data_IF_787878622134
#
_entry.id   IF_787878622134
#
_cell.length_a   1.000
_cell.length_b   1.000
_cell.length_c   1.000
_cell.angle_alpha   90.00
_cell.angle_beta   90.00
_cell.angle_gamma   90.00
#
_symmetry.space_group_name_H-M   'P 1'
#
loop_
_entity.id
_entity.type
_entity.pdbx_description
1 polymer ?
#
# COMPACT_ATOMS: atom_id res chain seq x y z
N UNK A 1 6.13 -9.83 -55.66
CA UNK A 1 6.73 -10.55 -54.16
C UNK A 1 6.91 -9.32 -53.48
N UNK A 2 5.78 -9.85 -52.80
CA UNK A 2 5.17 -8.11 -52.07
C UNK A 2 5.46 -8.62 -50.59
N UNK A 3 5.86 -7.25 -49.80
CA UNK A 3 6.35 -7.44 -48.07
C UNK A 3 5.09 -7.02 -47.54
N UNK A 4 4.89 -7.70 -46.50
CA UNK A 4 3.62 -7.41 -46.15
C UNK A 4 4.31 -6.07 -44.94
N UNK A 5 3.02 -5.23 -44.64
CA UNK A 5 3.18 -3.96 -43.84
C UNK A 5 3.14 -4.20 -42.24
N UNK A 6 4.13 -3.58 -41.91
CA UNK A 6 4.72 -3.20 -40.38
C UNK A 6 3.24 -2.64 -39.51
N UNK A 7 2.53 -3.00 -39.08
CA UNK A 7 0.97 -2.51 -38.28
C UNK A 7 1.42 -1.91 -37.47
N UNK A 8 2.04 -0.89 -37.77
CA UNK A 8 1.49 0.63 -36.65
C UNK A 8 0.76 0.42 -35.69
N UNK A 9 1.59 0.43 -34.62
CA UNK A 9 -0.25 0.46 -33.00
C UNK A 9 -0.06 1.49 -32.86
N UNK A 10 -1.33 1.97 -33.48
CA UNK A 10 -1.81 3.11 -32.61
C UNK A 10 -2.32 3.38 -31.01
N UNK A 11 -1.20 3.99 -30.65
CA UNK A 11 -1.33 4.25 -28.96
C UNK A 11 -2.05 5.53 -29.37
N UNK A 12 -3.31 5.64 -28.45
CA UNK A 12 -3.97 6.73 -28.20
C UNK A 12 -3.11 7.77 -27.27
N UNK A 13 -3.13 8.71 -27.85
CA UNK A 13 -2.29 10.04 -27.26
C UNK A 13 -3.42 10.12 -25.65
N UNK A 14 -2.40 9.93 -24.51
CA UNK A 14 -2.90 9.75 -23.43
C UNK A 14 -3.77 11.73 -23.13
N UNK A 15 -4.53 12.07 -23.40
CA UNK A 15 -5.23 13.55 -23.14
C UNK A 15 -4.88 13.35 -21.71
N UNK A 16 -4.08 14.06 -21.19
CA UNK A 16 -3.72 14.58 -19.85
C UNK A 16 -4.15 16.45 -20.03
N UNK A 17 -5.34 16.55 -19.40
CA UNK A 17 -6.28 17.29 -19.17
C UNK A 17 -5.42 18.32 -17.77
N UNK A 18 -4.43 19.37 -18.18
CA UNK A 18 -4.66 20.42 -17.49
C UNK A 18 -5.54 20.89 -16.77
N UNK A 19 -5.39 21.03 -15.80
CA UNK A 19 -6.93 21.34 -15.17
C UNK A 19 -5.76 22.32 -13.41
N UNK A 20 -5.54 23.48 -13.67
CA UNK A 20 -4.81 23.78 -12.78
C UNK A 20 -5.02 23.08 -11.06
N UNK A 21 -4.39 22.84 -10.27
CA UNK A 21 -4.42 22.56 -8.97
C UNK A 21 -4.14 21.31 -8.36
N UNK A 22 -5.03 20.38 -9.23
CA UNK A 22 -4.60 18.77 -8.58
C UNK A 22 -4.53 17.90 -10.11
N UNK A 23 -3.27 16.87 -10.22
CA UNK A 23 -3.10 16.14 -10.85
C UNK A 23 -3.40 14.96 -10.45
N UNK A 24 -4.80 14.68 -10.93
CA UNK A 24 -6.06 13.81 -10.56
C UNK A 24 -5.62 12.48 -11.75
N UNK A 25 -5.19 11.27 -10.53
CA UNK A 25 -5.11 10.30 -11.62
C UNK A 25 -6.13 9.77 -12.39
N UNK A 26 -6.23 9.22 -13.66
CA UNK A 26 -6.75 8.76 -14.45
C UNK A 26 -8.02 7.46 -13.83
N UNK A 27 -9.46 7.55 -14.13
CA UNK A 27 -9.82 6.38 -13.66
C UNK A 27 -9.85 5.44 -14.13
N UNK A 28 -9.32 4.93 -15.05
CA UNK A 28 -8.31 3.41 -15.51
C UNK A 28 -6.92 3.03 -14.88
N UNK A 29 -6.01 4.63 -14.27
CA UNK A 29 -4.88 4.22 -13.75
C UNK A 29 -5.22 4.02 -12.36
N UNK A 30 -6.16 4.80 -11.77
CA UNK A 30 -6.65 4.25 -10.41
C UNK A 30 -7.29 2.36 -9.52
N UNK A 31 -7.98 2.35 -11.45
CA UNK A 31 -8.41 0.75 -11.43
C UNK A 31 -6.98 -0.37 -11.75
N UNK A 32 -6.21 0.38 -12.46
CA UNK A 32 -5.48 -0.98 -12.77
C UNK A 32 -4.45 -0.72 -11.19
N UNK A 33 -4.31 0.40 -10.79
CA UNK A 33 -3.43 0.54 -9.22
C UNK A 33 -4.58 -0.75 -8.23
N UNK A 34 -5.95 -0.74 -8.32
CA UNK A 34 -6.26 -1.46 -6.90
C UNK A 34 -6.34 -2.69 -7.61
N UNK A 35 -6.55 -2.96 -8.46
CA UNK A 35 -6.17 -4.61 -9.24
C UNK A 35 -4.82 -5.29 -9.02
N UNK A 36 -3.75 -4.65 -9.11
CA UNK A 36 -2.37 -4.83 -8.56
C UNK A 36 -2.11 -4.87 -7.15
N UNK A 37 -2.91 -3.84 -7.00
CA UNK A 37 -2.69 -4.05 -5.22
C UNK A 37 -3.38 -4.73 -4.54
N UNK A 38 -4.48 -5.70 -5.02
CA UNK A 38 -5.18 -7.00 -4.80
C UNK A 38 -4.47 -7.85 -5.01
N UNK A 39 -4.19 -8.01 -6.14
CA UNK A 39 -3.40 -9.21 -6.82
C UNK A 39 -1.67 -9.23 -5.70
N UNK A 40 -0.79 -8.13 -5.87
CA UNK A 40 -0.02 -8.29 -4.82
C UNK A 40 -0.08 -8.35 -3.28
N UNK A 41 -1.13 -7.58 -2.91
CA UNK A 41 -1.50 -8.19 -1.41
C UNK A 41 -2.04 -9.05 -0.59
N UNK A 42 -2.99 -9.86 -1.66
CA UNK A 42 -4.34 -10.15 -0.94
C UNK A 42 -4.59 -11.94 -1.98
N UNK A 43 -4.43 -11.66 -3.16
CA UNK A 43 -4.93 -12.89 -4.01
C UNK A 43 -4.27 -12.89 -5.30
N UNK A 44 -2.53 -13.63 -4.94
CA UNK A 44 -1.79 -13.45 -6.04
C UNK A 44 -2.36 -14.50 -7.21
N UNK A 45 -3.25 -15.86 -6.37
CA UNK A 45 -3.12 -16.84 -6.82
C UNK A 45 -4.69 -16.70 -8.16
N UNK A 46 -5.29 -15.59 -7.74
CA UNK A 46 -6.43 -14.67 -8.84
C UNK A 46 -5.76 -14.48 -10.72
N UNK A 47 -4.56 -14.06 -9.91
CA UNK A 47 -3.95 -14.07 -11.58
C UNK A 47 -2.87 -15.18 -11.90
N UNK A 48 -2.93 -16.06 -11.52
CA UNK A 48 -1.83 -16.85 -11.31
C UNK A 48 0.06 -16.42 -10.97
N UNK A 49 0.15 -15.80 -9.78
CA UNK A 49 1.43 -14.96 -9.55
C UNK A 49 1.63 -16.05 -8.48
N UNK A 50 3.03 -16.33 -8.09
CA UNK A 50 3.66 -16.83 -7.33
C UNK A 50 4.68 -16.18 -6.51
N UNK A 51 4.19 -15.59 -5.38
CA UNK A 51 5.17 -14.81 -4.91
C UNK A 51 5.93 -15.12 -4.03
N UNK A 52 7.32 -14.63 -4.20
CA UNK A 52 8.78 -15.04 -3.05
C UNK A 52 8.14 -14.69 -1.87
N UNK A 53 9.13 -15.16 -0.65
CA UNK A 53 9.06 -14.72 0.59
C UNK A 53 8.77 -13.14 1.22
N UNK A 54 9.13 -12.48 0.60
CA UNK A 54 9.02 -11.12 0.67
C UNK A 54 7.80 -10.17 -0.13
N UNK A 55 7.05 -11.11 -0.72
CA UNK A 55 6.26 -10.28 -1.56
C UNK A 55 6.02 -10.11 -3.11
N UNK A 56 7.54 -10.52 -3.38
CA UNK A 56 8.21 -10.08 -4.89
C UNK A 56 7.50 -11.36 -6.14
N UNK A 57 7.29 -10.81 -7.00
CA UNK A 57 7.30 -11.48 -8.44
C UNK A 57 7.92 -11.16 -9.25
N UNK A 58 8.27 -11.41 -10.57
CA UNK A 58 9.05 -11.12 -11.98
C UNK A 58 7.83 -9.81 -12.11
N UNK A 59 8.61 -8.69 -13.13
CA UNK A 59 7.63 -7.86 -13.45
C UNK A 59 7.23 -8.27 -14.81
N UNK A 60 7.80 -9.01 -15.61
CA UNK A 60 7.68 -10.12 -16.70
C UNK A 60 6.42 -10.55 -16.67
N UNK A 61 6.40 -11.21 -15.50
CA UNK A 61 5.75 -12.80 -15.15
C UNK A 61 4.31 -11.77 -14.73
N UNK A 62 4.46 -10.64 -14.03
CA UNK A 62 2.72 -10.22 -14.03
C UNK A 62 2.38 -9.62 -15.36
N UNK A 63 3.11 -9.15 -15.58
CA UNK A 63 2.87 -8.29 -17.07
C UNK A 63 1.91 -9.36 -18.00
N UNK A 64 2.60 -10.41 -17.97
CA UNK A 64 1.89 -11.35 -18.58
C UNK A 64 0.71 -12.44 -17.92
N UNK A 65 0.40 -12.31 -17.04
CA UNK A 65 -0.73 -12.57 -16.30
C UNK A 65 -1.71 -11.50 -16.07
N UNK A 66 -1.44 -10.54 -16.11
CA UNK A 66 -2.60 -9.62 -16.09
C UNK A 66 -3.17 -9.28 -17.60
N UNK A 67 -2.42 -9.03 -18.29
CA UNK A 67 -2.48 -9.01 -19.79
C UNK A 67 -3.67 -10.18 -20.14
N UNK A 68 -3.26 -11.45 -19.92
CA UNK A 68 -3.95 -12.72 -19.67
C UNK A 68 -5.25 -12.42 -19.34
N UNK A 69 -5.24 -12.09 -18.58
CA UNK A 69 -6.47 -11.71 -17.55
C UNK A 69 -7.13 -10.61 -17.76
N UNK A 70 -7.00 -9.24 -18.04
CA UNK A 70 -7.73 -8.32 -18.69
C UNK A 70 -7.45 -8.06 -19.70
N UNK A 71 -8.95 -7.96 -20.31
CA UNK A 71 -9.06 -6.90 -21.51
C UNK A 71 -7.97 -5.72 -21.85
N UNK A 72 -7.99 -4.75 -20.78
CA UNK A 72 -7.07 -3.69 -21.00
C UNK A 72 -5.73 -4.02 -20.60
N UNK A 73 -4.79 -4.38 -21.57
CA UNK A 73 -3.41 -4.39 -21.61
C UNK A 73 -2.78 -3.27 -20.60
N UNK A 74 -1.60 -4.10 -20.06
CA UNK A 74 -0.31 -2.76 -19.39
C UNK A 74 1.12 -3.16 -19.42
N UNK A 75 1.80 -2.58 -19.53
CA UNK A 75 3.04 -2.16 -19.70
C UNK A 75 4.01 -1.55 -18.61
N UNK A 76 5.03 -2.07 -18.30
CA UNK A 76 5.92 -1.25 -17.42
C UNK A 76 5.57 0.10 -16.80
N UNK A 77 5.64 0.95 -18.11
CA UNK A 77 5.52 2.68 -18.21
C UNK A 77 4.05 2.82 -17.39
N UNK A 78 3.09 2.01 -17.58
CA UNK A 78 2.00 2.27 -17.08
C UNK A 78 1.86 2.12 -15.56
N UNK A 79 2.63 1.09 -15.01
CA UNK A 79 3.09 0.74 -13.84
C UNK A 79 3.76 1.59 -12.76
N UNK A 80 5.19 2.67 -13.86
CA UNK A 80 5.53 3.59 -13.32
C UNK A 80 5.24 5.01 -13.15
N UNK A 81 4.02 5.15 -14.39
CA UNK A 81 3.25 6.58 -14.35
C UNK A 81 1.89 6.05 -13.05
N UNK A 82 1.84 4.83 -12.72
CA UNK A 82 0.79 4.78 -11.65
C UNK A 82 1.79 5.15 -10.09
N UNK A 83 2.90 4.33 -10.18
CA UNK A 83 3.83 5.16 -8.79
C UNK A 83 4.43 6.33 -8.91
N UNK A 84 4.22 7.13 -9.92
CA UNK A 84 4.76 8.44 -9.87
C UNK A 84 3.67 8.78 -9.21
N UNK A 85 2.11 8.89 -10.27
CA UNK A 85 1.08 10.02 -9.76
C UNK A 85 0.39 9.55 -8.71
N UNK A 86 0.86 8.72 -7.61
CA UNK A 86 0.09 8.25 -6.20
C UNK A 86 0.99 8.99 -4.97
N UNK A 87 -0.15 9.58 -4.53
CA UNK A 87 0.38 10.39 -3.28
C UNK A 87 1.04 9.19 -2.00
N UNK A 88 0.89 8.32 -2.19
CA UNK A 88 1.09 7.10 -1.52
C UNK A 88 1.88 6.06 -2.26
N UNK A 89 3.27 5.33 -2.33
CA UNK A 89 4.00 4.79 -2.77
C UNK A 89 3.20 3.28 -2.23
N UNK A 90 2.92 2.83 -3.53
CA UNK A 90 2.11 1.15 -3.10
C UNK A 90 3.20 0.29 -3.69
N UNK A 91 4.00 0.53 -4.37
CA UNK A 91 4.68 -0.79 -5.04
C UNK A 91 6.52 -0.11 -5.15
N UNK A 92 7.02 -1.16 -5.14
CA UNK A 92 8.64 -0.91 -5.49
C UNK A 92 8.98 -1.88 -6.54
N UNK A 93 9.53 -1.33 -7.29
CA UNK A 93 10.02 -1.83 -8.37
C UNK A 93 11.49 -1.80 -8.67
N UNK A 94 12.10 -3.16 -8.51
CA UNK A 94 13.74 -3.31 -8.21
C UNK A 94 14.09 -5.01 -9.30
N UNK A 95 15.71 -4.28 -9.45
CA UNK A 95 16.28 -5.60 -10.51
C UNK A 95 14.94 -6.46 -11.17
N UNK A 96 14.42 -6.08 -11.74
CA UNK A 96 13.12 -6.47 -13.03
C UNK A 96 12.03 -7.28 -11.80
N UNK A 97 12.17 -7.03 -10.62
CA UNK A 97 10.73 -7.29 -9.50
C UNK A 97 10.03 -6.28 -9.39
N UNK A 98 8.69 -6.51 -8.90
CA UNK A 98 7.94 -5.74 -8.48
C UNK A 98 6.93 -6.17 -7.11
N UNK A 99 6.46 -5.44 -6.04
CA UNK A 99 5.81 -6.04 -5.13
C UNK A 99 5.64 -5.18 -4.38
N UNK A 100 4.02 -5.48 -3.69
CA UNK A 100 3.59 -4.30 -2.61
C UNK A 100 5.03 -3.87 -1.35
N UNK A 101 4.45 -2.65 -0.79
CA UNK A 101 5.47 -2.00 0.15
C UNK A 101 4.53 -2.25 1.35
N UNK A 102 3.27 -2.62 1.86
CA UNK A 102 2.86 -2.83 3.09
C UNK A 102 1.08 -3.38 2.44
N UNK A 103 0.89 -3.80 3.62
CA UNK A 103 -1.01 -3.52 3.58
C UNK A 103 -1.44 -5.28 3.03
N UNK A 104 -0.39 -6.41 3.24
CA UNK A 104 -0.53 -7.65 3.01
C UNK A 104 -1.54 -8.29 3.98
N UNK A 105 -2.40 -9.11 3.51
CA UNK A 105 -3.19 -10.61 4.34
C UNK A 105 -2.58 -11.88 3.88
N UNK A 106 -1.47 -11.66 2.56
CA UNK A 106 -0.50 -13.16 2.86
C UNK A 106 0.49 -12.88 3.59
N UNK A 107 1.13 -14.21 3.93
CA UNK A 107 2.33 -13.87 4.68
C UNK A 107 3.63 -13.69 4.17
N UNK A 108 4.01 -12.53 4.30
CA UNK A 108 5.56 -11.45 3.77
C UNK A 108 6.37 -11.23 4.60
N UNK A 109 7.83 -11.79 4.76
CA UNK A 109 8.85 -10.89 5.32
C UNK A 109 9.08 -9.46 5.10
N UNK A 110 9.45 -9.36 6.13
CA UNK A 110 9.82 -7.94 5.93
C UNK A 110 11.16 -7.52 5.61
N UNK A 111 11.14 -6.52 4.30
CA UNK A 111 12.86 -6.41 4.11
C UNK A 111 13.43 -5.63 4.42
N UNK A 112 12.64 -4.83 5.60
CA UNK A 112 14.00 -3.61 6.38
C UNK A 112 13.86 -4.52 7.82
N UNK A 113 14.98 -3.81 7.96
CA UNK A 113 15.09 -4.24 10.06
C UNK A 113 14.25 -3.62 10.73
N UNK A 114 14.24 -4.11 11.47
CA UNK A 114 13.23 -2.80 12.68
C UNK A 114 14.63 -1.83 13.03
N UNK A 115 13.72 -0.42 13.49
CA UNK A 115 14.09 0.89 13.68
C UNK A 115 13.84 1.60 14.73
N UNK A 116 14.68 2.54 15.05
CA UNK A 116 13.76 3.52 16.18
C UNK A 116 12.99 3.97 15.67
N UNK A 117 11.73 4.13 15.92
CA UNK A 117 10.37 4.93 15.64
C UNK A 117 10.70 6.81 15.86
N UNK A 118 9.82 7.67 15.49
CA UNK A 118 9.30 8.74 16.19
C UNK A 118 8.98 8.84 17.43
N UNK A 119 8.80 9.59 18.27
CA UNK A 119 8.36 9.38 19.51
C UNK A 119 7.17 9.67 19.49
N UNK A 120 6.47 9.98 18.81
CA UNK A 120 5.06 9.74 18.28
C UNK A 120 4.23 8.99 16.62
N UNK A 121 3.52 8.02 16.41
CA UNK A 121 3.04 7.40 15.50
C UNK A 121 1.70 7.78 15.58
N UNK A 122 0.64 7.45 14.88
CA UNK A 122 -1.02 8.13 14.59
C UNK A 122 -1.76 6.93 14.19
N UNK A 123 -2.75 5.98 14.74
CA UNK A 123 -3.74 5.39 13.85
C UNK A 123 -4.92 5.99 14.15
N UNK A 124 -5.51 5.67 12.71
CA UNK A 124 -7.12 6.30 12.24
C UNK A 124 -7.60 4.88 12.07
N UNK A 125 -9.25 5.07 12.89
CA UNK A 125 -10.36 4.13 13.06
C UNK A 125 -11.55 4.54 13.11
N UNK A 126 -12.44 3.92 13.35
CA UNK A 126 -14.02 3.98 13.22
C UNK A 126 -14.23 4.11 14.88
N UNK A 127 -15.10 4.65 15.50
CA UNK A 127 -15.63 4.57 16.48
C UNK A 127 -16.01 3.29 17.33
N UNK A 128 -16.60 2.02 16.06
CA UNK A 128 -16.74 0.97 16.67
C UNK A 128 -15.78 0.42 17.43
N UNK A 129 -14.79 0.46 16.59
CA UNK A 129 -13.10 -0.09 16.56
C UNK A 129 -12.10 0.17 17.56
N UNK A 130 -12.24 2.06 18.14
CA UNK A 130 -12.20 2.86 19.09
C UNK A 130 -12.44 2.19 20.51
N UNK A 131 -12.97 1.72 20.86
CA UNK A 131 -13.77 0.94 22.10
C UNK A 131 -13.22 -0.37 22.38
N UNK A 132 -12.72 -1.52 21.49
CA UNK A 132 -11.88 -2.81 21.58
C UNK A 132 -10.47 -1.83 22.21
N UNK A 133 -9.96 -0.64 21.19
CA UNK A 133 -8.50 -0.69 21.55
C UNK A 133 -8.14 0.13 22.20
N UNK A 134 -9.15 0.84 23.13
CA UNK A 134 -8.72 1.29 24.15
C UNK A 134 -8.54 0.47 25.57
N UNK A 135 -9.18 -0.66 25.58
CA UNK A 135 -9.10 -1.72 26.26
C UNK A 135 -7.95 -2.62 25.85
N UNK A 136 -7.83 -3.37 25.03
CA UNK A 136 -6.96 -4.34 24.48
C UNK A 136 -5.49 -3.72 23.52
N UNK A 137 -6.05 -2.74 23.12
CA UNK A 137 -4.66 -2.34 22.30
C UNK A 137 -5.26 -2.41 21.21
N UNK A 138 -3.62 -2.22 19.90
CA UNK A 138 -4.05 -2.55 18.47
C UNK A 138 -3.38 -3.57 18.03
N UNK A 139 -4.11 -4.20 17.28
CA UNK A 139 -3.98 -5.88 17.47
C UNK A 139 -3.77 -5.75 15.71
N UNK A 140 -3.43 -6.93 14.82
CA UNK A 140 -3.08 -6.69 13.69
C UNK A 140 -4.06 -7.53 12.42
N UNK A 141 -5.02 -7.74 13.70
CA UNK A 141 -6.08 -8.31 13.08
C UNK A 141 -6.18 -9.55 12.21
N UNK A 142 -6.25 -9.32 10.37
CA UNK A 142 -6.25 -10.26 9.23
C UNK A 142 -5.18 -9.29 8.61
N UNK A 143 -4.31 -8.66 9.11
CA UNK A 143 -3.16 -8.41 8.48
C UNK A 143 -1.92 -8.89 9.01
N UNK A 144 -0.51 -8.93 8.54
CA UNK A 144 0.29 -9.54 9.28
C UNK A 144 1.09 -8.57 10.54
N UNK A 145 0.83 -7.05 9.93
CA UNK A 145 0.81 -5.99 10.89
C UNK A 145 -0.25 -4.99 11.26
N UNK A 146 -0.13 -4.39 12.36
CA UNK A 146 -0.65 -3.00 12.69
C UNK A 146 0.56 -1.82 12.03
N UNK A 147 -0.42 -0.70 11.01
CA UNK A 147 0.24 -0.25 10.13
C UNK A 147 -0.06 1.26 11.18
N UNK A 148 0.69 2.21 11.37
CA UNK A 148 1.11 3.43 12.13
C UNK A 148 1.68 4.47 11.06
N UNK A 149 0.89 5.46 11.34
CA UNK A 149 1.06 6.56 10.01
C UNK A 149 1.91 7.45 10.76
N UNK A 150 2.89 8.42 9.76
CA UNK A 150 3.94 9.29 10.39
C UNK A 150 3.05 10.58 10.85
N UNK A 151 1.60 11.08 10.55
CA UNK A 151 1.57 12.05 10.71
C UNK A 151 -0.28 12.06 11.18
N UNK A 152 -0.59 12.59 11.79
CA UNK A 152 -2.01 12.46 11.82
C UNK A 152 -2.74 12.74 10.48
N UNK A 153 -2.81 13.68 9.52
CA UNK A 153 -3.43 14.08 8.10
C UNK A 153 -3.34 12.60 7.71
N UNK A 154 -2.71 11.95 7.98
CA UNK A 154 -2.23 10.02 7.29
C UNK A 154 -3.34 9.38 8.00
N UNK A 155 -3.24 9.47 9.21
CA UNK A 155 -4.12 8.57 10.25
C UNK A 155 -5.53 8.81 10.05
N UNK A 156 -5.92 10.11 9.63
CA UNK A 156 -7.30 10.88 9.24
C UNK A 156 -7.77 10.08 7.91
N UNK A 157 -7.51 10.94 6.98
CA UNK A 157 -7.26 9.62 5.82
C UNK A 157 -7.50 8.06 5.62
N UNK A 158 -6.78 7.52 6.69
CA UNK A 158 -6.79 6.08 6.73
C UNK A 158 -8.29 5.59 7.31
N UNK A 159 -8.35 6.45 8.37
CA UNK A 159 -9.49 6.01 8.93
C UNK A 159 -10.84 6.44 8.61
N UNK A 160 -10.80 7.52 7.58
CA UNK A 160 -12.10 7.61 6.35
C UNK A 160 -12.76 7.25 5.58
N UNK A 161 -11.44 5.95 5.57
CA UNK A 161 -11.93 4.51 4.76
C UNK A 161 -13.02 3.92 5.10
N UNK A 162 -13.78 4.04 6.63
CA UNK A 162 -14.13 3.56 7.31
C UNK A 162 -15.45 4.42 8.14
N UNK A 163 -15.10 5.29 8.26
CA UNK A 163 -15.77 6.18 9.38
C UNK A 163 -15.49 7.90 8.99
N UNK A 164 -16.22 8.34 8.39
CA UNK A 164 -16.33 9.84 7.73
C UNK A 164 -15.69 10.86 8.94
N UNK A 165 -15.49 10.17 10.26
CA UNK A 165 -14.97 11.22 11.52
C UNK A 165 -14.66 10.24 12.27
N UNK A 166 -13.11 9.90 11.82
CA UNK A 166 -12.57 8.96 12.59
C UNK A 166 -12.23 8.79 13.93
N UNK A 167 -11.65 7.90 14.82
CA UNK A 167 -11.01 7.77 16.15
C UNK A 167 -9.66 8.35 15.34
N UNK A 168 -8.90 8.78 16.14
CA UNK A 168 -7.00 9.05 16.00
C UNK A 168 -6.71 8.93 17.44
N UNK A 169 -5.76 7.77 16.99
CA UNK A 169 -4.88 7.39 18.52
C UNK A 169 -3.69 8.07 18.35
N UNK A 170 -2.94 8.16 19.28
CA UNK A 170 -1.41 8.76 19.27
C UNK A 170 -1.07 7.59 19.74
N UNK A 171 0.20 7.48 19.44
CA UNK A 171 1.26 6.35 19.99
C UNK A 171 2.31 6.69 20.56
N UNK A 172 2.03 6.14 21.59
CA UNK A 172 3.84 6.25 22.08
C UNK A 172 5.14 5.82 21.75
N UNK A 173 5.86 5.64 20.57
CA UNK A 173 6.07 4.80 19.64
C UNK A 173 7.62 4.61 20.44
N UNK A 174 7.92 5.90 20.88
CA UNK A 174 9.65 5.53 21.30
C UNK A 174 9.42 5.05 22.85
N UNK A 175 8.32 5.10 23.62
CA UNK A 175 8.29 4.41 24.83
C UNK A 175 8.17 2.69 24.39
N UNK A 176 7.01 2.45 23.72
CA UNK A 176 6.72 1.19 23.62
C UNK A 176 8.07 0.70 22.80
N UNK A 177 8.80 1.26 21.88
CA UNK A 177 10.20 0.71 21.15
C UNK A 177 11.49 0.59 22.41
N UNK A 178 11.17 1.45 23.66
CA UNK A 178 12.53 1.06 24.50
C UNK A 178 11.76 0.14 25.40
N UNK A 179 10.25 -0.41 25.23
CA UNK A 179 9.50 -1.42 26.37
C UNK A 179 10.32 -2.80 24.94
N UNK A 180 10.89 -2.55 24.14
CA UNK A 180 10.68 -4.17 23.41
C UNK A 180 10.06 -4.35 22.30
N UNK A 181 9.22 -3.34 21.89
CA UNK A 181 8.43 -3.63 20.72
C UNK A 181 9.19 -3.04 19.46
N UNK A 182 8.94 -4.13 18.33
CA UNK A 182 10.26 -4.04 17.34
C UNK A 182 9.49 -2.95 16.01
N UNK A 183 9.85 -1.99 15.59
CA UNK A 183 8.84 -0.74 14.68
C UNK A 183 9.98 -1.12 13.30
N UNK A 184 8.77 -1.62 12.01
CA UNK A 184 9.78 -1.40 10.86
C UNK A 184 8.73 -0.20 10.11
N UNK A 185 10.14 0.47 9.57
CA UNK A 185 9.62 1.57 8.37
C UNK A 185 9.66 1.20 7.33
N UNK A 186 8.19 1.79 6.60
CA UNK A 186 8.24 1.63 5.21
C UNK A 186 8.72 2.68 4.46
N UNK A 187 8.64 2.74 2.96
CA UNK A 187 9.17 4.10 1.84
C UNK A 187 8.11 4.88 1.95
N UNK A 188 6.84 4.47 2.68
CA UNK A 188 5.32 5.47 2.05
C UNK A 188 5.30 6.21 3.66
N UNK A 189 6.21 6.41 4.66
CA UNK A 189 6.10 6.92 6.18
C UNK A 189 4.93 6.12 7.19
N UNK A 190 4.86 4.85 6.49
CA UNK A 190 4.18 3.56 7.16
C UNK A 190 5.23 3.29 7.81
N UNK A 191 4.72 3.03 9.38
CA UNK A 191 5.28 2.34 10.98
C UNK A 191 4.56 0.88 10.68
N UNK A 192 5.41 -0.08 10.91
CA UNK A 192 4.62 -1.18 11.14
C UNK A 192 5.43 -2.04 12.28
N UNK A 193 4.02 -2.83 13.17
CA UNK A 193 4.47 -3.42 14.40
C UNK A 193 3.71 -4.14 14.24
N UNK A 194 3.70 -5.65 15.46
CA UNK A 194 2.95 -6.71 15.62
C UNK A 194 1.78 -6.23 16.50
N UNK A 195 1.68 -5.48 17.36
CA UNK A 195 0.99 -5.06 18.17
C UNK A 195 1.55 -4.07 18.82
N UNK A 196 0.17 -3.27 19.34
CA UNK A 196 0.65 -1.85 20.71
C UNK A 196 -0.19 -1.99 22.18
N UNK A 197 -0.17 -2.33 22.92
CA UNK A 197 -1.04 -2.02 23.95
C UNK A 197 -1.32 -1.11 24.28
N UNK A 198 -2.88 -0.97 24.74
CA UNK A 198 -3.53 -0.21 25.31
C UNK A 198 -2.54 1.75 25.71
N UNK A 199 -1.84 1.23 26.89
CA UNK A 199 -1.27 1.83 27.87
C UNK A 199 -0.19 2.44 27.19
N UNK A 200 0.27 2.41 25.84
CA UNK A 200 1.17 3.29 24.62
C UNK A 200 0.04 4.16 23.71
N UNK A 201 -1.15 4.04 24.07
CA UNK A 201 -2.49 4.75 23.53
C UNK A 201 -3.10 5.78 24.28
N UNK A 202 -3.80 7.03 23.23
CA UNK A 202 -4.29 8.12 24.04
C UNK A 202 -5.09 8.15 22.63
N UNK A 203 -6.35 8.79 22.70
CA UNK A 203 -7.24 8.90 22.10
C UNK A 203 -6.90 10.73 21.98
N UNK A 204 -6.50 11.06 20.51
CA UNK A 204 -6.98 12.44 20.31
C UNK A 204 -8.08 13.51 20.45
N UNK A 205 -8.39 14.59 20.92
CA UNK A 205 -9.42 15.44 21.22
C UNK A 205 -9.87 15.84 20.18
#
# INVERSE_FOLDING_TARGET
MAMPATGTAIFAETHYTENQGEIGMDKQLIKVSKRLSFALRHHPERLGLHLDAYGRVSLATLLAQYNAHYQTPIDEQIIRTIMAASDKQRFAMENGRIRALYGHSIPVKLLQAPAAPPAVLYHGTSHQAAVMIETEGLKKMDRDFVHLSATVSMAVSVGQRRDPRPVIFQVAAEQAAAAGLLFYPTESHIWLVDHVPAKYLTVMA
#
